data_IF_853562752105
#
_entry.id   IF_853562752105
#
_cell.length_a   1.000
_cell.length_b   1.000
_cell.length_c   1.000
_cell.angle_alpha   90.00
_cell.angle_beta   90.00
_cell.angle_gamma   90.00
#
_symmetry.space_group_name_H-M   'P 1'
#
loop_
_entity.id
_entity.type
_entity.pdbx_description
1 polymer ?
#
# COMPACT_ATOMS: atom_id res chain seq x y z
N UNK A 1 -11.33 -16.91 5.25
CA UNK A 1 -9.55 -16.08 5.70
C UNK A 1 -8.31 -16.41 5.46
N UNK A 2 -7.73 -17.66 5.10
CA UNK A 2 -6.42 -17.92 4.76
C UNK A 2 -6.46 -17.44 3.36
N UNK A 3 -7.56 -17.51 2.87
CA UNK A 3 -7.38 -16.96 1.14
C UNK A 3 -7.48 -15.30 1.08
N UNK A 4 -7.59 -14.81 2.11
CA UNK A 4 -7.50 -13.67 2.07
C UNK A 4 -5.93 -13.32 2.31
N UNK A 5 -5.59 -13.39 3.39
CA UNK A 5 -3.73 -13.52 3.51
C UNK A 5 -2.82 -13.76 2.63
N UNK A 6 -3.50 -15.43 2.10
CA UNK A 6 -2.69 -15.82 0.55
C UNK A 6 -2.60 -14.76 -0.36
N UNK A 7 -3.87 -14.02 -0.59
CA UNK A 7 -4.10 -13.10 -1.85
C UNK A 7 -3.48 -11.68 -1.73
N UNK A 8 -3.32 -11.27 -0.35
CA UNK A 8 -2.36 -10.39 0.08
C UNK A 8 -0.88 -10.31 0.07
N UNK A 9 -0.96 -11.59 0.23
CA UNK A 9 0.74 -11.85 0.07
C UNK A 9 1.46 -12.18 -1.20
N UNK A 10 -0.18 -12.75 -2.29
CA UNK A 10 0.45 -12.11 -4.11
C UNK A 10 0.85 -10.52 -4.37
N UNK A 11 -0.03 -10.27 -3.87
CA UNK A 11 -0.16 -8.38 -4.04
C UNK A 11 1.16 -7.68 -3.47
N UNK A 12 1.58 -8.38 -2.15
CA UNK A 12 2.38 -8.13 -1.60
C UNK A 12 4.22 -8.10 -2.31
N UNK A 13 3.73 -9.26 -2.71
CA UNK A 13 4.98 -9.61 -3.70
C UNK A 13 5.41 -8.57 -4.80
N UNK A 14 3.99 -8.66 -5.40
CA UNK A 14 4.28 -7.98 -6.94
C UNK A 14 4.51 -6.67 -6.63
N UNK A 15 4.05 -6.03 -5.63
CA UNK A 15 4.52 -4.36 -5.62
C UNK A 15 5.69 -4.38 -4.35
N UNK A 16 6.13 -5.74 -3.93
CA UNK A 16 7.73 -6.06 -3.97
C UNK A 16 8.62 -5.07 -5.15
N UNK A 17 8.01 -6.64 -6.09
CA UNK A 17 8.96 -6.12 -7.45
C UNK A 17 9.33 -4.62 -7.60
N UNK A 18 7.52 -4.43 -8.21
CA UNK A 18 7.52 -2.40 -8.15
C UNK A 18 8.58 -1.75 -7.09
N UNK A 19 8.65 -1.81 -6.07
CA UNK A 19 9.62 -1.16 -5.38
C UNK A 19 10.53 -1.65 -5.34
N UNK A 20 11.55 -2.50 -6.15
CA UNK A 20 13.11 -2.90 -6.43
C UNK A 20 13.30 -2.51 -7.98
N UNK A 21 12.27 -2.25 -8.33
CA UNK A 21 12.56 -1.25 -9.64
C UNK A 21 12.31 0.14 -9.52
N UNK A 22 11.51 0.48 -8.45
CA UNK A 22 11.76 1.96 -8.07
C UNK A 22 13.21 2.28 -7.41
N UNK A 23 13.62 1.83 -6.62
CA UNK A 23 14.69 2.02 -6.01
C UNK A 23 15.79 2.03 -7.43
N UNK A 24 15.37 1.24 -8.45
CA UNK A 24 16.60 0.95 -9.43
C UNK A 24 16.78 2.58 -10.28
N UNK A 25 15.89 3.03 -10.45
CA UNK A 25 15.11 4.71 -11.03
C UNK A 25 15.58 5.73 -10.54
N UNK A 26 15.31 5.59 -8.93
CA UNK A 26 15.32 6.78 -8.26
C UNK A 26 16.74 6.90 -7.87
N UNK A 27 18.10 5.54 -7.77
CA UNK A 27 19.54 5.83 -7.70
C UNK A 27 19.76 6.63 -9.33
N UNK A 28 19.39 6.35 -10.47
CA UNK A 28 19.45 6.82 -11.58
C UNK A 28 19.28 8.09 -11.64
N UNK A 29 18.21 8.15 -11.24
CA UNK A 29 18.19 9.70 -11.08
C UNK A 29 18.91 10.82 -10.34
N UNK A 30 19.17 10.01 -9.17
CA UNK A 30 20.72 10.61 -8.19
C UNK A 30 21.60 10.71 -9.16
N UNK A 31 22.28 9.85 -9.21
CA UNK A 31 23.31 10.14 -10.36
C UNK A 31 23.50 11.06 -11.33
N UNK A 32 22.03 11.47 -11.79
CA UNK A 32 21.96 12.52 -13.01
C UNK A 32 22.09 13.89 -12.33
N UNK A 33 21.30 13.92 -11.02
CA UNK A 33 21.64 15.06 -10.00
C UNK A 33 22.98 15.43 -9.52
N UNK A 34 23.43 14.04 -9.53
CA UNK A 34 25.20 14.33 -9.14
C UNK A 34 26.12 14.84 -10.00
N UNK A 35 25.77 14.10 -11.21
CA UNK A 35 26.71 14.38 -12.07
C UNK A 35 26.34 16.54 -12.40
N UNK A 36 25.18 17.04 -11.88
CA UNK A 36 25.44 18.72 -12.14
C UNK A 36 24.11 18.62 -13.05
N UNK A 37 22.68 18.04 -13.18
CA UNK A 37 21.93 18.72 -13.73
C UNK A 37 21.11 18.74 -12.55
N UNK A 38 20.39 20.06 -13.01
CA UNK A 38 19.44 20.86 -11.76
C UNK A 38 18.06 19.88 -12.16
N UNK A 39 17.64 20.13 -10.83
CA UNK A 39 16.38 19.54 -10.63
C UNK A 39 15.28 19.49 -11.61
N UNK A 40 14.88 20.66 -11.94
CA UNK A 40 14.38 20.86 -13.52
C UNK A 40 14.64 20.18 -14.40
N UNK A 41 15.50 19.85 -14.94
CA UNK A 41 15.72 18.70 -15.72
C UNK A 41 15.76 17.34 -15.65
N UNK A 42 16.12 16.99 -14.60
CA UNK A 42 15.78 15.84 -13.71
C UNK A 42 15.02 15.30 -14.03
N UNK A 43 13.78 16.32 -13.45
CA UNK A 43 12.19 15.69 -13.21
C UNK A 43 11.58 15.86 -14.74
N UNK A 44 12.63 16.52 -15.54
CA UNK A 44 11.71 16.99 -16.88
C UNK A 44 11.32 15.53 -17.54
N UNK A 45 12.48 14.60 -17.61
CA UNK A 45 12.81 13.39 -18.39
C UNK A 45 11.39 12.53 -18.04
N UNK A 46 11.49 11.90 -19.41
CA UNK A 46 10.57 10.72 -19.30
C UNK A 46 10.40 9.97 -18.23
N UNK A 47 12.00 9.59 -18.22
CA UNK A 47 12.56 8.40 -17.00
C UNK A 47 11.70 8.68 -15.93
N UNK A 48 11.77 10.11 -15.43
CA UNK A 48 11.15 10.72 -13.89
C UNK A 48 9.82 10.83 -14.02
N UNK A 49 8.84 10.95 -15.29
CA UNK A 49 7.96 10.74 -15.34
C UNK A 49 7.30 9.14 -15.07
N UNK A 50 7.58 8.54 -15.45
CA UNK A 50 7.71 7.24 -15.33
C UNK A 50 7.25 6.82 -14.04
N UNK A 51 8.70 7.00 -13.66
CA UNK A 51 9.38 6.63 -11.84
C UNK A 51 7.79 6.90 -11.04
N UNK A 52 7.79 8.56 -11.35
CA UNK A 52 6.50 9.33 -10.24
C UNK A 52 5.39 8.41 -10.33
N UNK A 53 4.86 8.26 -11.75
CA UNK A 53 3.81 7.45 -12.18
C UNK A 53 4.21 5.89 -11.66
N UNK A 54 4.79 5.23 -11.33
CA UNK A 54 5.20 3.96 -11.22
C UNK A 54 5.08 4.26 -9.69
N UNK A 55 5.48 5.12 -8.78
CA UNK A 55 5.51 5.32 -7.17
C UNK A 55 4.11 5.13 -6.71
N UNK A 56 3.60 6.63 -7.51
CA UNK A 56 2.02 6.43 -7.62
C UNK A 56 1.10 5.47 -7.39
N UNK A 57 1.01 4.41 -8.04
CA UNK A 57 0.75 3.80 -8.36
C UNK A 57 0.59 2.16 -7.99
N UNK A 58 2.30 2.16 -7.44
CA UNK A 58 2.51 0.95 -6.47
C UNK A 58 2.22 1.12 -5.03
N UNK A 59 2.23 2.48 -4.53
CA UNK A 59 1.31 3.41 -3.21
C UNK A 59 -0.04 2.99 -3.12
N UNK A 60 -0.85 3.36 -4.01
CA UNK A 60 -2.14 2.86 -4.27
C UNK A 60 -2.59 1.41 -4.09
N UNK A 61 -2.02 0.87 -4.88
CA UNK A 61 -2.13 -0.73 -4.92
C UNK A 61 -1.73 -1.15 -3.49
N UNK A 62 -1.03 -1.29 -2.80
CA UNK A 62 -0.54 -1.74 -1.75
C UNK A 62 -1.43 -1.16 -0.40
N UNK A 63 -1.74 0.70 -0.15
CA UNK A 63 -2.81 1.11 0.39
C UNK A 63 -4.62 -0.03 0.44
N UNK A 64 -4.80 -0.17 -1.40
CA UNK A 64 -6.04 -0.76 -1.76
C UNK A 64 -5.65 -2.44 -0.86
N UNK A 65 -4.93 -2.85 -1.15
CA UNK A 65 -4.71 -4.38 -0.58
C UNK A 65 -4.83 -4.56 0.82
N UNK A 66 -4.23 -3.26 1.69
CA UNK A 66 -4.27 -3.50 2.84
C UNK A 66 -5.51 -3.09 3.39
N UNK A 67 -6.41 -2.18 3.01
CA UNK A 67 -7.48 -1.67 3.53
C UNK A 67 -8.16 -2.75 3.18
N UNK A 68 -8.32 -3.53 2.11
CA UNK A 68 -9.35 -4.89 1.75
C UNK A 68 -8.80 -5.84 3.06
N UNK A 69 -7.52 -5.92 3.16
CA UNK A 69 -7.40 -7.06 4.18
C UNK A 69 -7.53 -6.90 5.57
N UNK A 70 -7.79 -5.87 5.70
CA UNK A 70 -8.08 -4.93 7.63
C UNK A 70 -9.53 -5.24 7.38
N UNK A 71 -10.13 -4.71 6.47
CA UNK A 71 -11.68 -5.12 6.43
C UNK A 71 -12.34 -6.64 6.48
N UNK A 72 -11.60 -7.31 6.05
CA UNK A 72 -11.54 -8.86 6.08
C UNK A 72 -11.94 -9.11 7.33
N UNK A 73 -10.26 -9.48 7.85
CA UNK A 73 -10.12 -9.76 9.21
C UNK A 73 -10.96 -8.68 10.12
N UNK A 74 -11.38 -7.50 10.24
CA UNK A 74 -12.03 -6.86 10.88
C UNK A 74 -13.75 -7.64 11.01
N UNK A 75 -14.07 -7.67 10.02
CA UNK A 75 -15.43 -8.61 9.61
C UNK A 75 -15.10 -10.26 10.59
N UNK A 76 -14.40 -10.91 10.14
CA UNK A 76 -14.27 -12.05 10.46
C UNK A 76 -14.01 -12.46 12.17
N UNK A 77 -13.39 -11.44 12.52
CA UNK A 77 -13.40 -11.18 14.09
C UNK A 77 -14.34 -10.71 15.05
N UNK A 78 -15.26 -9.59 14.61
CA UNK A 78 -16.81 -9.50 14.29
C UNK A 78 -17.68 -10.45 14.77
N UNK A 79 -17.47 -11.17 13.65
CA UNK A 79 -18.54 -12.71 12.95
C UNK A 79 -18.28 -13.73 14.44
N UNK A 80 -16.83 -13.62 15.41
CA UNK A 80 -16.65 -14.67 16.54
C UNK A 80 -16.81 -13.74 17.70
N UNK A 81 -17.38 -12.75 17.90
CA UNK A 81 -18.28 -11.89 18.66
C UNK A 81 -17.52 -10.73 19.76
N UNK A 82 -15.86 -10.73 19.23
CA UNK A 82 -15.00 -9.57 19.50
C UNK A 82 -15.29 -8.20 19.96
N UNK A 83 -15.04 -7.56 20.91
CA UNK A 83 -15.54 -6.22 20.66
C UNK A 83 -14.71 -5.40 20.08
N UNK A 84 -15.48 -3.90 19.54
CA UNK A 84 -14.32 -3.11 18.31
C UNK A 84 -12.80 -3.08 19.33
N UNK A 85 -13.30 -2.95 20.44
CA UNK A 85 -11.92 -2.36 21.45
C UNK A 85 -10.72 -3.75 21.46
N UNK A 86 -11.54 -4.91 21.50
CA UNK A 86 -10.32 -6.40 21.24
C UNK A 86 -10.04 -6.07 19.47
N UNK A 87 -10.80 -6.20 18.62
CA UNK A 87 -10.50 -6.20 17.21
C UNK A 87 -9.52 -4.77 17.29
N UNK A 88 -9.68 -3.89 17.82
CA UNK A 88 -8.67 -2.70 17.18
C UNK A 88 -7.30 -3.16 18.16
N UNK A 89 -7.22 -4.15 18.94
CA UNK A 89 -5.87 -4.10 19.72
C UNK A 89 -4.95 -5.77 19.03
N UNK A 90 -6.14 -6.08 18.56
CA UNK A 90 -5.44 -7.40 17.64
C UNK A 90 -5.13 -7.13 16.31
N UNK A 91 -5.59 -5.52 15.92
CA UNK A 91 -5.09 -5.26 14.70
C UNK A 91 -4.17 -4.06 14.67
N UNK A 92 -4.23 -3.97 15.81
CA UNK A 92 -2.88 -2.68 15.98
C UNK A 92 -3.58 -0.99 15.76
N UNK A 93 -4.99 -0.84 15.57
CA UNK A 93 -5.33 -0.34 15.63
C UNK A 93 -6.82 0.46 16.56
N UNK A 94 -7.23 1.61 16.56
CA UNK A 94 -8.36 2.59 17.21
C UNK A 94 -9.78 1.65 17.20
N UNK A 95 -10.42 1.33 18.33
CA UNK A 95 -11.71 1.20 18.49
C UNK A 95 -12.78 2.13 17.06
N UNK A 96 -12.19 3.19 17.37
CA UNK A 96 -12.58 4.32 15.94
C UNK A 96 -12.69 3.81 15.25
N UNK A 97 -11.47 3.27 14.70
CA UNK A 97 -11.13 2.68 13.35
C UNK A 97 -12.04 1.42 12.88
N UNK A 98 -12.14 0.18 13.97
CA UNK A 98 -12.73 -0.84 13.86
C UNK A 98 -14.40 -0.40 13.30
N UNK A 99 -14.76 0.78 14.32
CA UNK A 99 -16.14 1.02 13.72
C UNK A 99 -16.33 1.63 12.33
N UNK A 100 -15.20 2.10 12.01
CA UNK A 100 -15.05 3.17 10.81
C UNK A 100 -15.14 1.71 9.57
N UNK A 101 -14.08 0.96 9.56
CA UNK A 101 -13.60 -0.32 8.96
C UNK A 101 -15.07 -1.29 8.36
N UNK A 102 -15.83 -1.32 9.82
CA UNK A 102 -16.92 -2.54 10.09
C UNK A 102 -17.82 -1.58 9.00
N UNK A 103 -18.10 -0.27 9.36
CA UNK A 103 -19.15 0.59 8.24
C UNK A 103 -19.26 0.87 6.84
N UNK A 104 -17.88 0.75 6.39
CA UNK A 104 -17.54 0.95 5.16
C UNK A 104 -18.29 -0.33 3.87
N UNK A 105 -18.78 0.34 2.92
CA UNK A 105 -19.07 -1.02 2.05
C UNK A 105 -17.78 -1.65 1.19
N UNK A 106 -17.65 -2.38 1.38
CA UNK A 106 -16.82 -3.22 0.11
C UNK A 106 -17.05 -2.38 -1.53
N UNK A 107 -16.47 -1.90 -2.07
CA UNK A 107 -16.75 -1.44 -3.63
C UNK A 107 -16.70 -2.98 -4.56
N UNK A 108 -18.01 -3.08 -4.93
CA UNK A 108 -18.37 -3.93 -5.61
C UNK A 108 -17.74 -3.78 -7.13
#
# INVERSE_FOLDING_TARGET
MAQALDDFATEAEAVADEQQQIARDARRLSRHREAGLPWSEVLAGEDAGALLQLMRASGRRLATATGGLMRTLARELSREGLSHRKIGRLLGVTHQRVTTILKSRTPT
#
